data_IF_844156815385
#
_entry.id   IF_844156815385
#
_cell.length_a   1.000
_cell.length_b   1.000
_cell.length_c   1.000
_cell.angle_alpha   90.00
_cell.angle_beta   90.00
_cell.angle_gamma   90.00
#
_symmetry.space_group_name_H-M   'P 1'
#
loop_
_entity.id
_entity.type
_entity.pdbx_description
1 polymer ?
#
# COMPACT_ATOMS: atom_id res chain seq x y z
N UNK A 1 -19.91 14.16 -10.98
CA UNK A 1 -19.74 14.28 -9.44
C UNK A 1 -19.91 15.60 -8.51
N UNK A 2 -21.07 16.14 -8.13
CA UNK A 2 -21.63 17.56 -7.64
C UNK A 2 -20.57 18.20 -6.89
N UNK A 3 -20.11 19.67 -7.31
CA UNK A 3 -19.61 20.12 -6.75
C UNK A 3 -19.08 20.28 -4.97
N UNK A 4 -20.59 20.41 -5.22
CA UNK A 4 -20.87 20.44 -3.09
C UNK A 4 -20.88 18.91 -2.83
N UNK A 5 -20.76 17.81 -3.40
CA UNK A 5 -20.50 16.96 -2.60
C UNK A 5 -18.90 16.72 -2.53
N UNK A 6 -18.01 17.26 -3.52
CA UNK A 6 -16.27 17.21 -3.47
C UNK A 6 -16.43 18.05 -2.11
N UNK A 7 -17.00 19.09 -1.92
CA UNK A 7 -16.66 20.25 -1.17
C UNK A 7 -16.93 19.35 0.31
N UNK A 8 -17.95 18.15 0.49
CA UNK A 8 -18.42 18.63 1.73
C UNK A 8 -17.72 17.07 2.23
N UNK A 9 -17.06 16.19 1.18
CA UNK A 9 -15.13 15.39 1.23
C UNK A 9 -14.65 15.89 2.03
N UNK A 10 -13.79 17.32 1.21
CA UNK A 10 -12.92 17.64 2.02
C UNK A 10 -12.95 18.22 3.04
N UNK A 11 -14.25 19.46 3.44
CA UNK A 11 -14.43 19.60 4.98
C UNK A 11 -14.59 18.89 5.59
N UNK A 12 -14.90 17.00 5.52
CA UNK A 12 -15.09 16.04 6.45
C UNK A 12 -13.61 15.66 6.49
N UNK A 13 -12.63 15.54 5.20
CA UNK A 13 -11.15 15.47 5.54
C UNK A 13 -10.93 15.68 6.84
N UNK A 14 -10.79 17.31 6.52
CA UNK A 14 -10.19 18.92 7.28
C UNK A 14 -10.84 18.12 8.59
N UNK A 15 -11.82 17.82 8.79
CA UNK A 15 -12.47 17.93 9.88
C UNK A 15 -11.57 16.72 11.12
N UNK A 16 -11.55 15.39 10.43
CA UNK A 16 -11.21 14.04 10.32
C UNK A 16 -9.69 13.47 9.95
N UNK A 17 -8.36 14.27 10.09
CA UNK A 17 -7.34 13.85 8.76
C UNK A 17 -6.79 12.02 9.43
N UNK A 18 -6.90 11.96 10.66
CA UNK A 18 -6.68 10.56 10.99
C UNK A 18 -7.68 9.19 10.46
N UNK A 19 -8.61 9.84 10.05
CA UNK A 19 -9.89 8.71 9.46
C UNK A 19 -9.54 7.91 7.79
N UNK A 20 -9.73 6.50 7.96
CA UNK A 20 -9.22 5.74 6.70
C UNK A 20 -10.74 6.45 5.87
N UNK A 21 -10.21 6.45 4.39
CA UNK A 21 -11.20 7.52 3.58
C UNK A 21 -12.14 6.60 3.27
N UNK A 22 -12.51 4.99 3.55
CA UNK A 22 -13.85 3.78 3.86
C UNK A 22 -15.02 4.48 4.77
N UNK A 23 -13.86 4.87 5.78
CA UNK A 23 -14.67 5.27 7.47
C UNK A 23 -15.34 6.74 7.00
N UNK A 24 -14.41 7.33 6.15
CA UNK A 24 -14.60 9.12 6.12
C UNK A 24 -16.31 8.64 4.99
N UNK A 25 -16.43 7.52 3.66
CA UNK A 25 -17.66 7.60 2.97
C UNK A 25 -18.92 6.75 3.96
N UNK A 26 -18.38 6.45 5.24
CA UNK A 26 -19.62 5.93 6.00
C UNK A 26 -19.94 6.92 6.83
N UNK A 27 -19.07 8.12 7.21
CA UNK A 27 -19.45 8.95 7.93
C UNK A 27 -20.61 10.23 6.90
N UNK A 28 -20.29 10.30 6.01
CA UNK A 28 -20.95 10.92 5.04
C UNK A 28 -22.53 10.43 4.59
N UNK A 29 -22.37 9.12 4.44
CA UNK A 29 -23.71 8.60 4.19
C UNK A 29 -24.07 9.01 5.51
N UNK A 30 -23.91 8.57 6.81
CA UNK A 30 -24.48 8.84 8.32
C UNK A 30 -24.89 10.27 8.50
N UNK A 31 -24.35 11.42 7.99
CA UNK A 31 -24.44 12.63 7.91
C UNK A 31 -25.65 13.39 6.49
N UNK A 32 -25.98 12.45 5.99
CA UNK A 32 -26.61 12.36 4.87
C UNK A 32 -26.03 13.61 3.67
N UNK A 33 -24.56 13.86 3.80
CA UNK A 33 -24.14 15.03 3.31
C UNK A 33 -24.01 14.59 1.66
N UNK A 34 -24.52 13.51 1.34
CA UNK A 34 -24.47 13.02 -0.41
C UNK A 34 -26.22 12.69 -0.67
N UNK A 35 -26.40 13.09 -1.89
CA UNK A 35 -28.22 12.82 -2.34
C UNK A 35 -28.06 11.14 -2.43
N UNK A 36 -28.79 10.18 -1.71
CA UNK A 36 -29.12 9.17 -1.74
C UNK A 36 -29.04 8.10 -2.84
N UNK A 37 -29.08 8.99 -3.84
CA UNK A 37 -28.97 8.46 -5.32
C UNK A 37 -27.47 8.50 -5.98
N UNK A 38 -26.45 8.98 -5.37
CA UNK A 38 -24.97 8.94 -5.45
C UNK A 38 -24.33 8.22 -4.66
N UNK A 39 -23.79 6.75 -5.43
CA UNK A 39 -22.57 6.43 -4.16
C UNK A 39 -21.10 6.25 -4.86
N UNK A 40 -20.61 7.47 -4.55
CA UNK A 40 -19.25 7.20 -4.53
C UNK A 40 -18.38 6.19 -4.23
N UNK A 41 -17.62 5.50 -5.76
CA UNK A 41 -16.78 4.85 -4.91
C UNK A 41 -15.53 4.75 -4.52
N UNK A 42 -14.91 4.12 -3.68
CA UNK A 42 -13.59 4.14 -3.03
C UNK A 42 -12.21 4.94 -4.28
N UNK A 43 -11.96 4.57 -4.75
CA UNK A 43 -11.29 5.16 -6.20
C UNK A 43 -11.57 6.70 -6.27
N UNK A 44 -12.83 6.86 -6.84
CA UNK A 44 -12.85 7.93 -6.83
C UNK A 44 -13.17 9.02 -5.73
N UNK A 45 -13.21 8.70 -4.33
CA UNK A 45 -13.04 9.23 -3.23
C UNK A 45 -11.50 9.45 -3.17
N UNK A 46 -10.55 8.62 -3.03
CA UNK A 46 -9.24 8.51 -3.38
C UNK A 46 -8.78 9.73 -4.32
N UNK A 47 -9.15 9.54 -5.32
CA UNK A 47 -8.76 10.59 -6.51
C UNK A 47 -8.78 12.42 -6.26
N UNK A 48 -10.22 12.30 -6.15
CA UNK A 48 -10.54 13.33 -5.51
C UNK A 48 -9.49 14.15 -4.29
N UNK A 49 -9.59 13.32 -3.44
CA UNK A 49 -8.21 13.47 -1.97
C UNK A 49 -6.91 13.88 -2.45
N UNK A 50 -6.10 13.10 -3.10
CA UNK A 50 -5.28 13.41 -4.03
C UNK A 50 -5.38 14.75 -4.93
N UNK A 51 -5.83 15.06 -6.14
CA UNK A 51 -6.35 16.40 -6.00
C UNK A 51 -6.04 17.53 -5.25
N UNK A 52 -6.98 17.23 -4.42
CA UNK A 52 -6.87 18.38 -3.07
C UNK A 52 -5.96 18.50 -2.05
N UNK A 53 -4.77 17.40 -2.62
CA UNK A 53 -3.25 17.48 -1.92
C UNK A 53 -4.02 17.04 -0.39
N UNK A 54 -5.13 16.34 0.30
CA UNK A 54 -5.46 15.60 1.62
C UNK A 54 -5.05 14.63 1.46
N UNK A 55 -4.45 13.68 0.77
CA UNK A 55 -4.21 12.48 0.15
C UNK A 55 -2.88 12.48 1.47
N UNK A 56 -3.24 12.11 3.08
CA UNK A 56 -2.43 11.79 3.88
C UNK A 56 -1.31 11.12 4.09
N UNK A 57 -0.42 11.00 2.54
CA UNK A 57 0.89 10.74 2.54
C UNK A 57 1.49 13.09 2.57
N UNK A 58 2.18 12.91 3.66
CA UNK A 58 2.99 13.33 4.01
C UNK A 58 4.32 12.64 2.60
N UNK A 59 4.91 13.78 1.82
CA UNK A 59 5.58 13.06 1.06
C UNK A 59 6.48 12.92 1.88
N UNK A 60 6.95 11.57 2.17
CA UNK A 60 7.52 11.15 2.92
C UNK A 60 8.89 11.75 1.76
N UNK A 61 9.84 12.24 2.63
CA UNK A 61 10.96 12.79 2.59
C UNK A 61 11.66 11.98 1.63
N UNK A 62 11.97 11.62 -0.15
CA UNK A 62 12.49 10.94 -0.75
C UNK A 62 13.67 10.19 0.05
N UNK A 63 13.89 9.34 0.82
CA UNK A 63 14.48 8.82 1.27
C UNK A 63 15.61 8.29 0.01
N UNK A 64 16.36 8.24 -0.30
CA UNK A 64 17.26 7.81 -1.39
C UNK A 64 17.95 6.41 -0.91
N UNK A 65 17.19 5.18 -1.38
CA UNK A 65 16.80 3.77 -0.73
C UNK A 65 17.87 3.49 -1.65
N UNK A 66 18.84 3.81 -2.89
CA UNK A 66 19.59 3.43 -3.64
C UNK A 66 21.16 3.17 -3.09
N UNK A 67 21.34 4.14 -1.95
CA UNK A 67 22.35 3.84 -0.97
C UNK A 67 22.66 2.02 -0.33
N UNK A 68 22.78 1.30 -0.82
CA UNK A 68 22.69 0.32 -0.81
C UNK A 68 24.49 0.24 0.25
N UNK A 69 25.05 0.70 1.29
CA UNK A 69 26.26 0.03 2.01
C UNK A 69 26.33 -1.24 2.57
N UNK A 70 26.76 -2.10 1.61
CA UNK A 70 27.88 -3.16 2.16
C UNK A 70 28.82 -2.45 2.72
N UNK A 71 29.14 -2.60 4.05
CA UNK A 71 30.57 -2.44 4.90
C UNK A 71 31.57 -3.54 4.33
N UNK A 72 31.24 -4.52 4.70
CA UNK A 72 32.12 -5.30 4.17
C UNK A 72 31.51 -6.27 3.03
N UNK A 73 32.36 -6.59 1.84
CA UNK A 73 32.21 -7.93 0.75
C UNK A 73 30.96 -9.05 1.15
N UNK A 74 31.22 -9.60 2.49
CA UNK A 74 30.48 -10.82 3.09
C UNK A 74 28.91 -10.06 3.80
N UNK A 75 28.67 -9.03 3.38
CA UNK A 75 27.36 -8.85 3.86
C UNK A 75 26.09 -9.25 3.15
N UNK A 76 26.29 -9.42 1.75
CA UNK A 76 25.35 -9.64 0.39
C UNK A 76 26.27 -11.62 0.20
N UNK A 77 25.54 -12.07 1.25
CA UNK A 77 25.36 -13.26 0.71
C UNK A 77 23.81 -13.69 0.05
N UNK A 78 24.01 -14.23 -0.68
CA UNK A 78 22.71 -15.00 -1.41
C UNK A 78 23.07 -16.79 -0.84
N UNK A 79 21.90 -17.49 0.43
CA UNK A 79 22.13 -18.22 0.91
C UNK A 79 21.06 -19.12 -0.55
N UNK A 80 21.84 -19.23 -1.70
CA UNK A 80 21.27 -20.41 -2.56
C UNK A 80 20.35 -21.47 -2.13
N UNK A 81 19.16 -21.54 -1.53
CA UNK A 81 18.52 -22.76 -1.20
C UNK A 81 18.55 -23.21 -2.49
N UNK A 82 19.30 -24.20 -2.54
CA UNK A 82 18.87 -25.65 -3.65
C UNK A 82 18.12 -26.31 -3.16
N UNK A 83 16.70 -25.83 -3.06
CA UNK A 83 15.24 -27.39 -3.18
C UNK A 83 15.94 -28.74 -4.25
N UNK A 84 16.48 -29.12 -3.60
CA UNK A 84 17.20 -30.77 -3.94
C UNK A 84 15.53 -31.52 -4.24
N UNK A 85 14.72 -31.50 -5.19
CA UNK A 85 13.95 -32.65 -5.17
C UNK A 85 14.22 -34.13 -5.23
N UNK A 86 14.64 -34.55 -4.16
CA UNK A 86 15.08 -36.53 -4.52
C UNK A 86 13.74 -37.30 -5.24
N UNK A 87 13.81 -37.58 -5.88
CA UNK A 87 13.56 -38.26 -6.79
C UNK A 87 14.09 -39.60 -6.12
N UNK A 88 13.82 -40.82 -5.20
CA UNK A 88 14.19 -41.61 -4.62
C UNK A 88 13.84 -42.59 -5.36
N UNK A 89 15.21 -43.16 -5.89
CA UNK A 89 15.32 -44.19 -6.80
C UNK A 89 16.51 -44.72 -6.38
N UNK A 90 16.14 -45.90 -5.44
CA UNK A 90 17.35 -47.07 -5.25
C UNK A 90 18.97 -47.18 -4.24
N UNK A 91 19.42 -47.40 -3.08
CA UNK A 91 19.87 -47.40 -2.64
C UNK A 91 21.36 -47.72 -3.22
N UNK A 92 22.01 -46.50 -3.32
CA UNK A 92 23.42 -46.00 -3.00
C UNK A 92 23.65 -44.99 -3.26
N UNK A 93 23.67 -44.01 -1.93
CA UNK A 93 24.97 -42.95 -2.01
C UNK A 93 26.53 -42.95 -2.22
N UNK A 94 26.58 -42.51 -3.42
CA UNK A 94 27.98 -42.01 -3.77
C UNK A 94 28.25 -40.64 -3.52
N UNK A 95 28.85 -40.46 -2.27
CA UNK A 95 29.70 -39.54 -1.62
C UNK A 95 30.60 -38.98 -2.84
N UNK A 96 30.54 -37.98 -3.40
CA UNK A 96 31.69 -37.70 -4.51
C UNK A 96 31.31 -35.76 -4.04
N UNK A 97 32.53 -35.55 -3.46
CA UNK A 97 33.09 -34.19 -3.45
C UNK A 97 33.12 -33.78 -4.89
N UNK A 98 32.40 -32.45 -5.25
CA UNK A 98 33.28 -31.18 -5.62
C UNK A 98 32.03 -29.97 -5.32
#
# INVERSE_FOLDING_TARGET
MDEETILALVKLRRQMPGLPVARLLHEMKKRNLCPPDLTISLSTAYRILRQEGLSGRNPAVKVDRRRFEAEYPNDIWQSDVFICRESFYDRKILQYFC
#
